data_IF_920139123796
#
_entry.id   IF_920139123796
#
_cell.length_a   1.000
_cell.length_b   1.000
_cell.length_c   1.000
_cell.angle_alpha   90.00
_cell.angle_beta   90.00
_cell.angle_gamma   90.00
#
_symmetry.space_group_name_H-M   'P 1'
#
loop_
_entity.id
_entity.type
_entity.pdbx_description
1 polymer ?
#
# COMPACT_ATOMS: atom_id res chain seq x y z
N UNK A 1 10.80 -2.74 12.67
CA UNK A 1 10.84 -1.43 11.86
C UNK A 1 9.42 -1.76 10.86
N UNK A 2 8.81 -0.80 11.25
CA UNK A 2 7.27 -0.83 10.61
C UNK A 2 7.23 -1.45 9.03
N UNK A 3 6.62 -1.84 9.03
CA UNK A 3 6.13 -2.93 7.49
C UNK A 3 5.22 -2.53 7.38
N UNK A 4 4.57 -1.85 5.58
CA UNK A 4 3.77 -1.72 5.51
C UNK A 4 3.22 -2.07 4.04
N UNK A 5 2.71 -2.75 3.62
CA UNK A 5 2.23 -3.49 2.37
C UNK A 5 1.52 -2.10 1.57
N UNK A 6 1.76 -2.15 0.21
CA UNK A 6 0.99 -1.36 -0.52
C UNK A 6 -0.22 -0.69 -0.40
N UNK A 7 -1.58 -1.14 0.02
CA UNK A 7 -2.49 -0.66 0.15
C UNK A 7 -2.58 -0.10 1.50
N UNK A 8 -1.75 -1.03 2.48
CA UNK A 8 -1.56 -0.37 3.67
C UNK A 8 -1.07 1.40 3.83
N UNK A 9 -0.30 1.40 3.18
CA UNK A 9 0.32 2.43 2.80
C UNK A 9 -0.05 3.75 2.31
N UNK A 10 -0.88 2.85 1.07
CA UNK A 10 -2.02 4.19 0.65
C UNK A 10 -2.93 4.02 1.43
N UNK A 11 -3.72 3.56 2.09
CA UNK A 11 -4.70 3.83 3.47
C UNK A 11 -4.26 4.61 4.20
N UNK A 12 -2.95 4.66 4.83
CA UNK A 12 -2.51 5.69 6.13
C UNK A 12 -2.18 6.57 5.29
N UNK A 13 -1.40 6.82 3.94
CA UNK A 13 -1.31 8.47 3.05
C UNK A 13 -2.78 8.91 3.15
N UNK A 14 -3.69 8.46 3.22
CA UNK A 14 -5.16 8.94 2.90
C UNK A 14 -5.58 9.52 3.84
N UNK A 15 -5.49 8.77 5.03
CA UNK A 15 -5.60 8.80 5.88
C UNK A 15 -5.56 10.61 6.71
N UNK A 16 -3.57 10.28 6.35
CA UNK A 16 -2.97 11.36 7.28
C UNK A 16 -3.18 12.73 5.81
N UNK A 17 -3.64 12.22 4.84
CA UNK A 17 -3.58 13.78 3.71
C UNK A 17 -5.08 14.27 3.92
N UNK A 18 -6.30 13.25 4.61
CA UNK A 18 -7.47 13.95 5.10
C UNK A 18 -8.15 14.83 6.40
N UNK A 19 -6.86 14.13 7.16
CA UNK A 19 -6.52 14.98 8.55
C UNK A 19 -6.47 16.69 8.42
N UNK A 20 -5.46 16.54 7.21
CA UNK A 20 -4.69 17.80 7.54
C UNK A 20 -5.96 18.72 6.17
N UNK A 21 -6.31 18.03 4.98
CA UNK A 21 -6.84 19.03 3.51
C UNK A 21 -8.58 18.75 4.39
N UNK A 22 -9.06 17.93 4.62
CA UNK A 22 -10.80 17.76 5.35
C UNK A 22 -10.67 17.67 6.43
N UNK A 23 -10.61 18.45 7.19
CA UNK A 23 -10.52 18.07 8.73
C UNK A 23 -12.07 17.93 9.22
N UNK A 24 -13.10 19.06 8.73
CA UNK A 24 -14.20 18.73 8.71
C UNK A 24 -14.91 17.03 8.93
N UNK A 25 -14.67 16.09 7.65
CA UNK A 25 -14.72 15.14 7.19
C UNK A 25 -14.25 13.28 7.77
N UNK A 26 -13.09 14.19 8.57
CA UNK A 26 -11.98 13.41 9.57
C UNK A 26 -12.92 12.85 11.02
N UNK A 27 -12.93 12.05 11.61
CA UNK A 27 -12.40 10.59 10.46
C UNK A 27 -13.44 10.15 9.97
N UNK A 28 -12.80 9.37 8.74
CA UNK A 28 -13.38 8.80 7.57
C UNK A 28 -14.21 7.62 7.60
N UNK A 29 -15.44 7.32 7.19
CA UNK A 29 -15.97 5.98 6.87
C UNK A 29 -14.91 5.03 6.03
N UNK A 30 -15.66 3.78 5.88
CA UNK A 30 -15.58 2.90 4.88
C UNK A 30 -15.17 3.43 3.61
N UNK A 31 -16.21 3.66 3.32
CA UNK A 31 -16.38 4.02 2.03
C UNK A 31 -15.72 5.76 1.64
N UNK A 32 -15.79 6.68 2.64
CA UNK A 32 -15.26 7.82 1.85
C UNK A 32 -13.77 7.79 2.18
N UNK A 33 -13.00 6.63 2.67
CA UNK A 33 -11.68 5.99 2.67
C UNK A 33 -10.95 5.14 1.09
N UNK A 34 -12.00 4.47 0.95
CA UNK A 34 -12.25 3.71 -0.58
C UNK A 34 -12.36 4.82 -1.84
N UNK A 35 -13.21 5.92 -1.82
CA UNK A 35 -13.19 6.63 -2.66
C UNK A 35 -11.60 7.68 -2.64
N UNK A 36 -11.21 8.11 -1.28
CA UNK A 36 -9.54 8.77 -0.81
C UNK A 36 -8.58 7.86 -1.55
N UNK A 37 -8.38 6.31 -1.49
CA UNK A 37 -7.56 5.72 -1.79
C UNK A 37 -7.74 5.61 -3.84
N UNK A 38 -8.86 5.50 -4.13
CA UNK A 38 -9.00 5.28 -5.77
C UNK A 38 -9.09 6.75 -6.48
N UNK A 39 -8.30 7.68 -5.84
CA UNK A 39 -8.38 9.29 -6.62
C UNK A 39 -7.45 8.98 -7.90
N UNK A 40 -8.11 9.60 -8.44
CA UNK A 40 -7.42 9.47 -9.80
C UNK A 40 -6.55 10.68 -9.89
N UNK A 41 -6.74 11.78 -9.13
CA UNK A 41 -5.25 12.78 -8.66
C UNK A 41 -4.74 12.74 -7.48
N UNK A 42 -3.17 12.91 -7.18
CA UNK A 42 -2.94 12.76 -6.56
C UNK A 42 -2.47 11.20 -5.78
N UNK A 43 -2.41 10.32 -6.24
CA UNK A 43 -2.20 9.02 -6.31
C UNK A 43 -1.27 8.66 -7.30
N UNK A 44 0.01 7.89 -7.26
CA UNK A 44 0.94 7.36 -8.18
C UNK A 44 0.96 5.95 -7.15
N UNK A 45 1.02 4.69 -7.68
CA UNK A 45 -0.04 3.84 -9.10
C UNK A 45 -1.69 4.72 -8.56
N UNK A 46 -1.98 4.94 -9.37
CA UNK A 46 -3.41 5.29 -9.38
C UNK A 46 -4.39 3.49 -8.80
N UNK A 47 -5.28 3.21 -7.93
CA UNK A 47 -5.66 2.22 -7.75
C UNK A 47 -7.65 2.45 -7.87
N UNK A 48 -7.71 0.65 -7.95
CA UNK A 48 -8.71 0.54 -7.91
C UNK A 48 -9.39 -0.39 -7.41
N UNK A 49 -9.09 0.28 -5.72
CA UNK A 49 -9.44 -0.92 -4.43
C UNK A 49 -11.02 -1.12 -4.10
N UNK A 50 -11.45 -2.59 -4.52
CA UNK A 50 -12.43 -2.93 -3.79
C UNK A 50 -12.75 -2.53 -2.35
N UNK A 51 -14.12 -2.19 -1.56
CA UNK A 51 -14.22 -1.63 -0.16
C UNK A 51 -14.03 -2.97 0.70
N UNK A 52 -13.55 -4.33 0.34
CA UNK A 52 -13.07 -5.58 1.08
C UNK A 52 -11.69 -5.47 1.08
N UNK A 53 -10.79 -5.33 -0.19
CA UNK A 53 -9.29 -4.81 0.13
C UNK A 53 -9.35 -3.74 0.82
N UNK A 54 -9.68 -2.41 1.08
CA UNK A 54 -9.54 -1.72 2.08
C UNK A 54 -9.87 -2.11 3.67
N UNK A 55 -11.08 -2.37 3.72
CA UNK A 55 -11.47 -3.44 4.96
C UNK A 55 -10.21 -4.29 5.38
N UNK A 56 -9.64 -5.01 4.44
CA UNK A 56 -9.01 -6.27 4.99
C UNK A 56 -7.27 -5.42 5.34
N UNK A 57 -7.39 -4.47 4.54
CA UNK A 57 -6.06 -3.23 5.09
C UNK A 57 -6.02 -2.62 6.59
N UNK A 58 -7.29 -2.42 6.73
CA UNK A 58 -7.80 -1.61 7.62
C UNK A 58 -7.72 -2.60 9.03
N UNK A 59 -8.04 -3.80 8.85
CA UNK A 59 -8.09 -4.77 9.80
C UNK A 59 -6.80 -5.28 10.44
N UNK A 60 -5.72 -5.74 9.47
CA UNK A 60 -4.52 -5.65 9.09
C UNK A 60 -3.95 -4.33 10.26
N UNK A 61 -3.86 -3.37 9.51
CA UNK A 61 -3.30 -2.18 10.61
C UNK A 61 -4.05 -1.83 11.87
N UNK A 62 -5.38 -1.97 12.24
CA UNK A 62 -5.98 -2.04 13.79
C UNK A 62 -5.17 -2.76 14.12
N UNK A 63 -4.41 -4.43 13.66
CA UNK A 63 -3.84 -5.34 14.75
C UNK A 63 -2.65 -4.89 14.99
N UNK A 64 -2.05 -4.07 13.53
CA UNK A 64 -0.99 -3.62 13.78
C UNK A 64 -0.55 -1.96 15.19
N UNK A 65 -1.81 -1.78 15.49
CA UNK A 65 -2.36 -0.61 16.27
C UNK A 65 -2.06 0.89 15.76
N UNK A 66 -1.89 0.81 14.45
CA UNK A 66 -1.46 2.33 13.44
C UNK A 66 -3.07 2.89 13.33
N UNK A 67 -4.33 2.13 13.56
CA UNK A 67 -5.57 3.19 13.56
C UNK A 67 -6.29 3.47 14.78
N UNK A 68 -7.55 4.09 14.79
CA UNK A 68 -8.33 4.06 16.03
C UNK A 68 -9.53 3.68 15.18
N UNK A 69 -10.59 3.02 16.03
CA UNK A 69 -11.79 3.10 15.41
C UNK A 69 -12.60 3.85 16.31
N UNK A 70 -13.51 4.39 15.61
CA UNK A 70 -14.74 5.65 16.68
C UNK A 70 -15.93 5.40 15.87
N UNK A 71 -16.65 4.58 16.80
CA UNK A 71 -18.04 4.72 17.10
C UNK A 71 -18.44 6.07 17.93
N UNK A 72 -19.70 6.74 16.93
CA UNK A 72 -20.42 7.55 18.02
C UNK A 72 -21.09 7.11 18.94
N UNK A 73 -21.95 7.43 19.76
CA UNK A 73 -22.96 6.72 20.41
C UNK A 73 -24.16 7.07 19.72
N UNK A 74 -24.91 5.93 19.32
CA UNK A 74 -26.12 6.15 18.43
C UNK A 74 -25.87 6.17 16.77
N UNK A 75 -24.54 5.98 16.92
CA UNK A 75 -23.80 5.87 15.07
C UNK A 75 -23.53 4.28 14.74
N UNK A 76 -24.23 4.08 13.85
CA UNK A 76 -24.18 2.36 13.29
C UNK A 76 -22.72 2.18 12.27
N UNK A 77 -22.26 3.76 11.77
CA UNK A 77 -21.50 3.50 11.02
C UNK A 77 -20.25 3.94 11.76
N UNK A 78 -19.20 2.75 11.37
CA UNK A 78 -17.53 2.80 11.89
C UNK A 78 -16.78 3.52 11.32
N UNK A 79 -16.22 4.94 12.22
CA UNK A 79 -15.01 5.66 11.53
C UNK A 79 -13.41 5.17 11.55
N UNK A 80 -12.83 5.96 11.04
CA UNK A 80 -11.06 5.01 11.08
C UNK A 80 -10.60 6.53 11.36
N UNK A 81 -9.76 6.39 12.12
CA UNK A 81 -8.81 7.51 12.11
C UNK A 81 -7.29 7.01 12.87
N UNK A 82 -6.45 7.72 12.17
CA UNK A 82 -4.83 7.09 12.42
C UNK A 82 -4.05 7.08 13.18
N UNK A 83 -3.43 6.58 13.98
CA UNK A 83 -2.90 6.48 14.93
C UNK A 83 -0.79 6.57 14.52
N UNK A 84 -0.75 6.72 13.19
CA UNK A 84 0.46 6.17 12.83
C UNK A 84 1.89 7.03 12.91
N UNK A 85 1.36 8.77 13.58
CA UNK A 85 2.05 9.25 13.84
C UNK A 85 1.55 10.16 14.93
N UNK A 86 1.97 11.08 15.31
CA UNK A 86 1.93 12.17 16.48
C UNK A 86 1.10 11.77 17.59
N UNK A 87 1.15 11.02 18.06
CA UNK A 87 0.18 9.85 19.30
C UNK A 87 0.88 10.37 20.57
N UNK A 88 0.22 10.21 21.89
CA UNK A 88 0.92 10.33 23.23
C UNK A 88 1.70 9.99 23.06
N UNK A 89 1.84 8.29 23.09
CA UNK A 89 2.94 7.14 23.28
C UNK A 89 3.68 6.78 21.96
N UNK A 90 3.67 7.25 20.75
CA UNK A 90 4.07 6.65 19.33
C UNK A 90 5.62 7.39 19.63
N UNK A 91 6.08 7.01 18.92
CA UNK A 91 7.72 7.35 18.51
C UNK A 91 7.58 7.80 17.38
N UNK A 92 6.80 7.77 16.22
CA UNK A 92 6.56 8.85 15.62
C UNK A 92 6.19 10.11 15.59
N UNK A 93 7.04 11.23 16.13
CA UNK A 93 6.85 12.60 16.07
C UNK A 93 6.82 13.54 14.68
N UNK A 94 5.99 13.84 13.94
CA UNK A 94 6.47 14.56 12.57
C UNK A 94 6.16 16.34 12.68
N UNK A 95 7.10 17.48 12.76
CA UNK A 95 6.06 18.26 12.25
C UNK A 95 5.25 18.10 11.21
N UNK A 96 4.51 19.38 11.30
CA UNK A 96 3.69 19.62 10.32
C UNK A 96 4.27 19.56 8.58
N UNK A 97 5.14 20.16 8.52
CA UNK A 97 6.52 19.81 7.67
C UNK A 97 6.79 18.60 7.09
N UNK A 98 7.14 17.70 8.18
CA UNK A 98 7.48 16.21 7.80
C UNK A 98 6.86 15.79 7.26
N UNK A 99 5.48 15.64 8.11
CA UNK A 99 4.01 15.03 8.28
C UNK A 99 3.34 15.09 6.47
N UNK A 100 4.13 16.38 5.50
CA UNK A 100 3.21 16.58 4.68
C UNK A 100 4.46 16.18 3.39
N UNK A 101 5.36 15.69 3.73
CA UNK A 101 6.54 15.27 2.99
C UNK A 101 5.93 13.76 3.27
N UNK A 102 6.29 12.89 4.20
CA UNK A 102 5.47 11.44 4.17
C UNK A 102 4.30 10.95 3.85
N UNK A 103 3.57 11.79 3.84
CA UNK A 103 2.16 11.88 3.52
C UNK A 103 2.36 11.84 1.80
N UNK A 104 3.09 12.68 0.99
CA UNK A 104 3.25 12.48 -0.06
C UNK A 104 4.00 11.51 -0.54
N UNK A 105 5.02 10.94 0.10
CA UNK A 105 5.80 9.97 -0.21
C UNK A 105 4.99 8.52 -0.31
N UNK A 106 3.84 8.04 0.85
CA UNK A 106 2.84 7.56 0.92
C UNK A 106 1.96 7.09 -0.44
N UNK A 107 1.73 8.44 -0.65
CA UNK A 107 0.45 8.58 -1.61
C UNK A 107 1.34 8.20 -3.19
N UNK A 108 2.44 8.88 -3.21
CA UNK A 108 2.93 8.94 -5.01
C UNK A 108 4.34 8.47 -5.28
N UNK A 109 4.56 7.45 -3.89
CA UNK A 109 6.37 6.96 -4.15
C UNK A 109 7.31 8.14 -4.14
N UNK A 110 8.71 7.28 -4.94
CA UNK A 110 9.62 8.22 -4.75
C UNK A 110 9.57 9.97 -5.73
N UNK A 111 9.97 10.85 -4.86
CA UNK A 111 9.34 12.46 -5.36
C UNK A 111 11.00 13.51 -5.36
N UNK A 112 11.33 14.29 -6.25
CA UNK A 112 12.08 14.82 -6.06
C UNK A 112 12.01 16.49 -5.10
N UNK A 113 12.71 17.29 -4.48
CA UNK A 113 12.69 18.05 -3.59
C UNK A 113 11.39 19.24 -4.23
N UNK A 114 11.94 19.59 -5.85
CA UNK A 114 11.24 20.38 -6.08
C UNK A 114 9.39 19.81 -6.36
N UNK A 115 9.02 18.82 -6.59
CA UNK A 115 7.94 17.93 -6.68
C UNK A 115 7.76 17.91 -5.37
N UNK A 116 8.00 17.45 -4.08
CA UNK A 116 7.79 17.96 -3.14
C UNK A 116 6.41 19.25 -2.81
N UNK A 117 7.43 20.28 -2.49
CA UNK A 117 7.04 21.60 -2.63
C UNK A 117 5.63 22.07 -3.07
N UNK A 118 5.82 21.61 -4.74
CA UNK A 118 4.86 22.36 -5.57
C UNK A 118 3.17 21.46 -5.18
N UNK A 119 3.73 19.90 -4.37
CA UNK A 119 2.40 18.65 -3.94
C UNK A 119 2.11 19.21 -3.00
N UNK A 120 2.63 19.54 -1.95
CA UNK A 120 2.38 19.92 -0.47
C UNK A 120 1.75 20.76 0.04
N UNK A 121 1.51 22.27 -1.08
CA UNK A 121 0.64 23.25 -0.77
C UNK A 121 -0.51 23.26 -0.08
N UNK A 122 -1.62 22.21 -0.46
CA UNK A 122 -2.35 21.93 0.81
C UNK A 122 -1.94 20.98 2.24
N UNK A 123 -1.45 20.64 1.80
CA UNK A 123 -0.84 20.22 3.53
C UNK A 123 0.10 20.95 4.03
N UNK A 124 0.95 21.57 3.65
CA UNK A 124 2.09 22.13 4.53
C UNK A 124 2.48 23.49 3.40
N UNK A 125 2.77 24.34 3.57
CA UNK A 125 2.99 25.36 2.86
C UNK A 125 4.51 25.59 3.16
N UNK A 126 5.67 25.94 2.04
CA UNK A 126 7.30 25.60 2.37
C UNK A 126 7.43 26.99 1.91
N UNK A 127 8.29 28.09 2.56
CA UNK A 127 8.93 29.02 2.29
C UNK A 127 9.51 28.72 1.21
N UNK A 128 10.46 27.72 0.89
CA UNK A 128 11.24 27.64 -0.23
C UNK A 128 11.56 25.92 -0.63
N UNK A 129 12.57 26.06 -1.71
CA UNK A 129 13.11 24.76 -1.75
C UNK A 129 13.99 24.27 -0.64
N UNK A 130 15.13 25.30 -0.35
CA UNK A 130 15.66 24.63 0.69
C UNK A 130 15.30 24.46 2.05
N UNK A 131 14.17 25.10 2.76
CA UNK A 131 13.42 24.56 3.69
C UNK A 131 12.83 22.97 3.39
N UNK A 132 11.95 22.28 2.43
CA UNK A 132 12.31 21.49 2.19
C UNK A 132 13.24 20.27 1.85
N UNK A 133 14.48 21.07 1.76
CA UNK A 133 15.85 19.83 1.57
C UNK A 133 15.96 19.88 2.87
N UNK A 134 15.92 20.86 4.10
CA UNK A 134 16.22 20.48 5.59
C UNK A 134 15.39 19.18 6.09
N UNK A 135 13.86 19.46 5.70
CA UNK A 135 13.23 18.45 6.16
C UNK A 135 13.22 17.05 5.84
N UNK A 136 13.53 17.42 4.56
CA UNK A 136 14.25 15.79 3.97
C UNK A 136 15.52 15.05 4.47
N UNK A 137 16.39 16.10 4.80
CA UNK A 137 17.70 15.65 5.60
C UNK A 137 17.65 15.41 6.85
N UNK A 138 16.15 16.13 7.78
CA UNK A 138 16.03 15.41 8.76
C UNK A 138 15.24 14.68 8.84
N UNK A 139 14.44 14.20 8.03
CA UNK A 139 13.52 12.79 7.95
C UNK A 139 14.12 11.26 7.57
N UNK A 140 16.01 11.94 6.99
CA UNK A 140 16.79 11.14 6.55
C UNK A 140 17.57 10.70 7.43
N UNK A 141 18.02 11.55 8.30
CA UNK A 141 19.00 11.37 9.37
C UNK A 141 17.76 10.82 10.78
N UNK A 142 16.68 10.95 10.98
CA UNK A 142 15.80 9.95 11.44
C UNK A 142 15.44 9.13 10.89
N UNK A 143 16.10 8.15 9.97
CA UNK A 143 15.70 6.97 9.05
C UNK A 143 14.23 6.99 8.89
N UNK A 144 13.58 7.88 8.42
CA UNK A 144 11.91 7.74 7.71
C UNK A 144 11.79 7.42 6.50
N UNK A 145 13.24 8.00 5.98
CA UNK A 145 13.00 8.21 4.25
C UNK A 145 14.78 7.54 3.73
N UNK A 146 14.84 7.85 2.92
CA UNK A 146 15.97 7.28 1.74
C UNK A 146 16.18 7.77 1.13
N UNK A 147 17.71 8.47 0.17
CA UNK A 147 17.65 8.84 -0.97
C UNK A 147 18.00 7.74 -2.03
N UNK A 148 17.57 8.34 -2.95
CA UNK A 148 17.56 6.93 -4.38
C UNK A 148 19.19 7.55 -4.92
N UNK A 149 19.88 6.80 -5.70
CA UNK A 149 20.52 6.94 -6.48
C UNK A 149 20.00 7.75 -7.69
N UNK A 150 21.14 8.53 -8.32
CA UNK A 150 20.69 9.57 -9.29
C UNK A 150 20.02 8.66 -10.82
N UNK A 151 19.47 8.95 -11.79
CA UNK A 151 19.13 8.36 -12.55
C UNK A 151 20.15 8.72 -13.74
N UNK A 152 20.57 8.06 -14.52
CA UNK A 152 21.44 8.30 -15.22
C UNK A 152 20.75 9.51 -16.32
N UNK A 153 21.56 10.81 -16.37
CA UNK A 153 21.29 11.84 -17.26
C UNK A 153 20.05 12.80 -16.37
N UNK A 154 19.89 12.62 -15.05
CA UNK A 154 18.54 13.48 -14.61
C UNK A 154 19.56 14.02 -13.32
N UNK A 155 19.73 15.63 -13.03
CA UNK A 155 20.39 16.13 -12.18
C UNK A 155 20.01 15.84 -10.74
N UNK A 156 18.80 15.81 -10.73
CA UNK A 156 17.61 15.42 -9.34
C UNK A 156 17.41 14.46 -8.88
N UNK A 157 17.72 14.34 -7.55
CA UNK A 157 17.79 13.79 -6.40
C UNK A 157 16.20 13.13 -6.00
N UNK A 158 16.05 11.88 -6.15
CA UNK A 158 14.53 11.41 -5.30
C UNK A 158 14.85 10.87 -4.36
N UNK A 159 13.71 11.10 -3.28
CA UNK A 159 13.65 10.11 -1.74
C UNK A 159 12.39 9.57 -1.93
N UNK A 160 12.49 8.27 -0.93
CA UNK A 160 11.57 7.07 -1.03
C UNK A 160 11.50 7.14 0.74
N UNK A 161 10.60 6.62 0.94
CA UNK A 161 9.91 6.46 2.42
C UNK A 161 10.13 5.02 3.13
N UNK A 162 10.95 4.62 4.20
CA UNK A 162 11.02 3.59 4.84
C UNK A 162 10.41 2.48 5.50
N UNK A 163 8.74 2.97 5.44
CA UNK A 163 7.89 2.19 5.99
C UNK A 163 6.77 1.02 5.08
N UNK A 164 7.08 1.39 3.75
CA UNK A 164 6.65 0.27 2.75
C UNK A 164 7.92 -1.25 2.52
N UNK A 165 7.38 -2.13 2.41
CA UNK A 165 8.12 -3.06 1.82
C UNK A 165 8.55 -2.89 0.34
N UNK A 166 10.00 -2.90 0.19
CA UNK A 166 10.28 -2.16 -1.20
C UNK A 166 11.11 -3.57 -2.05
N UNK A 167 9.84 -3.88 -2.96
CA UNK A 167 10.14 -5.06 -3.83
C UNK A 167 11.38 -4.83 -4.94
N UNK A 168 12.10 -4.31 -4.83
CA UNK A 168 13.26 -4.81 -5.64
C UNK A 168 14.37 -2.68 -6.10
N UNK A 169 14.10 -1.79 -5.22
CA UNK A 169 14.79 -0.75 -5.59
C UNK A 169 16.21 -0.85 -5.10
N UNK A 170 17.37 -1.84 -5.50
CA UNK A 170 18.38 -2.30 -5.26
C UNK A 170 19.46 -0.96 -4.78
N UNK A 171 19.85 -0.75 -3.02
CA UNK A 171 20.78 0.30 -3.47
C UNK A 171 22.27 -0.88 -4.03
N UNK A 172 22.61 -0.47 -5.51
CA UNK A 172 24.11 -0.73 -5.41
C UNK A 172 24.73 0.48 -5.77
N UNK A 173 26.26 0.50 -5.24
CA UNK A 173 26.85 1.18 -5.40
C UNK A 173 27.75 1.48 -6.77
N UNK A 174 28.27 1.95 -7.31
CA UNK A 174 28.61 3.28 -8.24
C UNK A 174 29.57 2.35 -9.38
N UNK A 175 29.87 2.91 -10.73
CA UNK A 175 30.37 2.08 -11.65
C UNK A 175 30.08 1.69 -13.07
N UNK A 176 29.65 2.36 -13.48
CA UNK A 176 29.61 1.42 -15.14
C UNK A 176 29.50 0.08 -15.85
N UNK A 177 28.26 0.07 -16.13
CA UNK A 177 27.58 -0.58 -17.44
C UNK A 177 26.04 -0.63 -17.89
N UNK A 178 25.60 1.21 -17.72
CA UNK A 178 23.91 1.02 -18.01
C UNK A 178 23.95 1.54 -19.30
N UNK A 179 24.73 0.43 -20.18
CA UNK A 179 24.37 0.33 -21.54
C UNK A 179 23.71 -0.98 -22.49
N UNK A 180 23.32 -1.88 -21.74
CA UNK A 180 22.68 -3.35 -21.69
C UNK A 180 21.29 -3.65 -21.08
N UNK A 181 21.14 -3.10 -19.82
CA UNK A 181 19.80 -2.95 -19.62
C UNK A 181 18.45 -2.55 -20.35
N UNK A 182 18.89 -1.78 -21.29
CA UNK A 182 17.53 -0.77 -22.19
C UNK A 182 17.18 -1.55 -23.07
N UNK A 183 18.00 -2.50 -23.32
CA UNK A 183 17.84 -3.18 -24.60
C UNK A 183 17.76 -4.87 -24.41
N UNK A 184 17.37 -5.30 -23.38
CA UNK A 184 16.96 -6.42 -23.06
C UNK A 184 15.77 -6.24 -22.62
N UNK A 185 14.73 -4.96 -22.17
CA UNK A 185 13.03 -4.95 -21.52
C UNK A 185 12.56 -4.54 -22.95
N UNK A 186 12.89 -4.12 -24.48
CA UNK A 186 12.39 -4.20 -26.02
C UNK A 186 12.67 -4.99 -26.80
N UNK A 187 13.36 -6.09 -26.63
CA UNK A 187 13.25 -7.10 -27.72
C UNK A 187 12.48 -8.33 -27.51
N UNK A 188 11.73 -8.58 -25.81
CA UNK A 188 11.27 -9.51 -25.30
C UNK A 188 9.99 -9.33 -25.46
N UNK A 189 8.94 -8.83 -25.75
CA UNK A 189 7.89 -8.34 -26.33
C UNK A 189 7.11 -8.14 -27.70
N UNK A 190 7.89 -8.92 -28.72
CA UNK A 190 7.18 -9.01 -29.75
C UNK A 190 6.96 -10.72 -30.48
N UNK A 191 7.44 -11.50 -29.58
CA UNK A 191 8.16 -12.88 -30.45
C UNK A 191 8.32 -14.09 -29.40
N UNK A 192 7.23 -14.42 -28.77
CA UNK A 192 7.62 -15.26 -27.74
C UNK A 192 6.20 -15.73 -27.06
N UNK A 193 5.23 -15.70 -27.52
CA UNK A 193 4.12 -16.68 -27.18
C UNK A 193 4.61 -17.82 -27.43
N UNK A 194 5.64 -18.53 -26.18
CA UNK A 194 5.58 -19.87 -25.41
C UNK A 194 4.20 -20.66 -25.40
N UNK A 195 3.63 -21.30 -26.46
CA UNK A 195 2.58 -22.11 -25.81
C UNK A 195 3.00 -23.22 -24.68
N UNK A 196 2.93 -22.79 -23.35
CA UNK A 196 2.96 -23.83 -22.38
C UNK A 196 1.62 -25.22 -23.08
N UNK A 197 2.75 -26.47 -23.22
CA UNK A 197 1.91 -27.31 -23.64
C UNK A 197 0.20 -27.76 -23.19
N UNK A 198 -0.92 -27.63 -24.33
CA UNK A 198 -1.95 -27.60 -23.52
C UNK A 198 -2.60 -28.48 -22.64
N UNK A 199 -1.46 -29.63 -22.91
CA UNK A 199 -1.92 -30.87 -22.51
C UNK A 199 -1.59 -30.89 -20.85
N UNK A 200 -0.68 -29.90 -20.48
CA UNK A 200 -0.46 -30.23 -19.19
C UNK A 200 -0.96 -29.16 -18.20
N UNK A 201 -1.75 -28.47 -18.78
CA UNK A 201 -2.42 -27.87 -18.20
C UNK A 201 -3.67 -28.16 -18.50
N UNK A 202 -3.70 -28.94 -19.09
CA UNK A 202 -4.88 -30.17 -19.19
C UNK A 202 -5.34 -30.81 -18.11
N UNK A 203 -3.95 -31.98 -18.27
CA UNK A 203 -3.74 -32.48 -17.56
C UNK A 203 -4.18 -31.91 -15.49
N UNK A 204 -3.60 -31.05 -15.30
CA UNK A 204 -3.36 -30.51 -14.32
C UNK A 204 -5.22 -29.95 -13.50
N UNK A 205 -5.60 -29.70 -14.35
CA UNK A 205 -7.29 -29.31 -14.70
C UNK A 205 -8.15 -30.57 -14.40
N UNK A 206 -8.08 -31.98 -14.95
CA UNK A 206 -8.28 -33.04 -15.25
C UNK A 206 -8.39 -33.61 -13.52
N UNK A 207 -7.07 -33.60 -13.29
CA UNK A 207 -6.47 -34.07 -11.79
C UNK A 207 -7.50 -33.36 -10.26
N UNK A 208 -7.22 -32.03 -10.77
CA UNK A 208 -8.33 -30.99 -9.81
C UNK A 208 -9.30 -31.50 -9.85
N UNK A 209 -10.31 -31.66 -10.70
CA UNK A 209 -11.61 -32.21 -10.77
C UNK A 209 -11.97 -33.69 -10.59
N UNK A 210 -11.00 -34.53 -10.56
CA UNK A 210 -11.16 -35.91 -10.28
C UNK A 210 -10.86 -35.35 -8.52
N UNK A 211 -10.37 -34.91 -7.92
CA UNK A 211 -9.94 -34.83 -6.48
C UNK A 211 -11.71 -34.07 -5.90
N UNK A 212 -11.86 -33.21 -7.14
CA UNK A 212 -13.15 -32.41 -6.38
C UNK A 212 -14.46 -33.36 -6.41
N UNK A 213 -14.09 -34.15 -7.14
CA UNK A 213 -15.50 -35.20 -7.47
C UNK A 213 -15.30 -36.19 -6.04
N UNK A 214 -14.00 -36.68 -5.40
CA UNK A 214 -13.67 -37.56 -4.71
C UNK A 214 -14.50 -36.54 -3.25
N UNK A 215 -13.45 -35.44 -3.48
CA UNK A 215 -14.25 -34.96 -2.12
C UNK A 215 -15.54 -34.63 -1.71
N UNK A 216 -16.36 -34.21 -2.73
CA UNK A 216 -18.01 -33.75 -2.55
C UNK A 216 -18.93 -35.40 -2.43
N UNK A 217 -18.30 -36.93 -2.96
CA UNK A 217 -18.48 -37.49 -2.51
C UNK A 217 -18.22 -38.22 -0.67
N UNK A 218 -16.89 -37.92 -1.10
CA UNK A 218 -16.61 -37.97 0.98
C UNK A 218 -17.83 -36.90 2.01
N UNK A 219 -17.75 -36.09 1.05
CA UNK A 219 -18.86 -35.31 1.95
C UNK A 219 -20.31 -35.44 2.43
N UNK A 220 -20.63 -35.82 0.93
CA UNK A 220 -21.80 -36.46 0.81
C UNK A 220 -22.12 -37.83 1.67
N UNK A 221 -20.96 -38.70 1.73
CA UNK A 221 -21.04 -39.83 2.88
C UNK A 221 -21.42 -39.24 3.86
N UNK A 222 -20.71 -38.26 4.60
CA UNK A 222 -20.70 -37.55 5.77
C UNK A 222 -21.38 -36.88 6.50
N UNK A 223 -22.42 -36.60 5.27
CA UNK A 223 -23.99 -35.85 5.72
C UNK A 223 -24.76 -36.59 5.59
N UNK A 224 -24.74 -37.85 5.80
CA UNK A 224 -25.61 -39.10 5.48
C UNK A 224 -25.46 -39.57 6.77
N UNK A 225 -24.10 -40.11 6.71
CA UNK A 225 -23.71 -40.63 7.96
C UNK A 225 -24.30 -39.77 9.24
N UNK A 226 -23.83 -38.24 9.25
CA UNK A 226 -24.76 -37.43 10.28
C UNK A 226 -25.77 -37.51 10.55
N UNK A 227 -26.71 -38.15 9.47
CA UNK A 227 -28.42 -37.49 9.39
C UNK A 227 -29.03 -38.95 9.59
N UNK A 228 -27.95 -40.07 9.49
CA UNK A 228 -28.63 -41.60 10.30
C UNK A 228 -28.02 -41.41 11.76
N UNK A 229 -26.86 -40.54 12.11
CA UNK A 229 -26.51 -40.58 13.81
C UNK A 229 -27.60 -39.26 14.53
N UNK A 230 -28.24 -38.36 13.93
CA UNK A 230 -28.96 -37.45 14.14
C UNK A 230 -30.45 -38.35 14.60
N UNK A 231 -31.06 -39.19 13.12
CA UNK A 231 -32.29 -39.81 13.45
C UNK A 231 -31.80 -41.10 14.77
N UNK A 232 -30.83 -41.32 15.06
CA UNK A 232 -30.73 -42.96 16.27
C UNK A 232 -30.37 -42.11 17.81
N UNK A 233 -30.48 -40.05 17.76
CA UNK A 233 -30.08 -39.65 19.10
C UNK A 233 -31.50 -39.19 19.38
N UNK A 234 -32.67 -39.09 18.33
CA UNK A 234 -33.85 -38.34 18.37
C UNK A 234 -34.61 -39.89 18.84
#
# INVERSE_FOLDING_TARGET
MLQLNAIEARVIGCLLEKEVTTPDLYPLSLNSLTQACNQKTSRDPVMELSESEVQQALDSLSKKRLLSEQSGFGSRVIKYRHRFCNTEFGELQFSPAELAIVCLLLLRGAQTAGELRSRAQRLFEFDGLPQVEQTLLALKDKGFIRQLAREPGKREIRFAENFTENDGVSEDSGGADTTQIANQAKAHHEGEREREPETASQSRIALLEQELATMKQELALLKQELAELKAQLA
#
